data_IF_468045285119
#
_entry.id   IF_468045285119
#
_cell.length_a   1.000
_cell.length_b   1.000
_cell.length_c   1.000
_cell.angle_alpha   90.00
_cell.angle_beta   90.00
_cell.angle_gamma   90.00
#
_symmetry.space_group_name_H-M   'P 1'
#
loop_
_entity.id
_entity.type
_entity.pdbx_description
1 polymer ?
#
# COMPACT_ATOMS: atom_id res chain seq x y z
N UNK A 1 -6.94 40.07 56.66
CA UNK A 1 -6.84 39.54 55.26
C UNK A 1 -7.36 40.33 54.11
N UNK A 2 -6.55 40.83 53.03
CA UNK A 2 -7.19 41.41 52.22
C UNK A 2 -7.83 40.51 51.15
N UNK A 3 -8.84 40.64 50.67
CA UNK A 3 -9.76 39.65 50.27
C UNK A 3 -8.62 39.68 48.70
N UNK A 4 -8.34 38.04 48.36
CA UNK A 4 -7.97 37.94 46.65
C UNK A 4 -8.52 38.42 45.97
N UNK A 5 -8.76 39.17 44.80
CA UNK A 5 -9.60 39.76 43.76
C UNK A 5 -9.46 38.53 42.83
N UNK A 6 -10.36 38.28 42.61
CA UNK A 6 -10.26 37.13 41.00
C UNK A 6 -10.57 37.37 39.88
N UNK A 7 -9.90 36.20 39.19
CA UNK A 7 -9.40 36.33 38.15
C UNK A 7 -11.00 36.75 37.27
N UNK A 8 -11.98 36.41 37.56
CA UNK A 8 -12.77 36.98 36.75
C UNK A 8 -13.19 38.34 37.06
N UNK A 9 -13.49 38.72 38.08
CA UNK A 9 -13.51 40.45 38.20
C UNK A 9 -12.54 41.19 37.61
N UNK A 10 -10.74 40.30 37.31
CA UNK A 10 -9.56 41.25 37.19
C UNK A 10 -10.16 41.27 35.53
N UNK A 11 -10.71 39.76 34.77
CA UNK A 11 -11.30 40.11 33.06
C UNK A 11 -12.32 41.32 32.93
N UNK A 12 -13.66 41.15 33.99
CA UNK A 12 -14.14 42.27 33.96
C UNK A 12 -13.92 44.10 33.62
N UNK A 13 -12.25 44.10 34.75
CA UNK A 13 -11.86 45.35 34.60
C UNK A 13 -11.02 45.47 33.19
N UNK A 14 -9.95 44.74 32.56
CA UNK A 14 -10.19 44.56 31.39
C UNK A 14 -11.21 44.83 30.13
N UNK A 15 -12.24 43.90 30.32
CA UNK A 15 -12.89 44.25 28.90
C UNK A 15 -13.43 45.97 29.29
N UNK A 16 -14.11 46.20 30.89
CA UNK A 16 -14.20 47.86 30.89
C UNK A 16 -13.67 48.71 30.30
N UNK A 17 -12.14 48.32 30.65
CA UNK A 17 -11.07 49.30 30.29
C UNK A 17 -10.91 49.26 28.64
N UNK A 18 -10.73 48.01 28.32
CA UNK A 18 -10.89 47.95 26.58
C UNK A 18 -12.06 49.11 25.75
N UNK A 19 -13.53 48.71 26.96
CA UNK A 19 -14.18 49.18 26.01
C UNK A 19 -14.71 50.64 26.44
N UNK A 20 -13.00 51.56 26.87
CA UNK A 20 -13.04 52.84 26.95
C UNK A 20 -13.32 53.86 28.07
N UNK A 21 -13.42 52.72 29.19
CA UNK A 21 -13.22 53.53 30.69
C UNK A 21 -12.42 53.74 31.38
N UNK A 22 -11.78 54.66 32.02
CA UNK A 22 -10.73 55.41 32.74
C UNK A 22 -9.98 54.25 33.41
N UNK A 23 -8.89 53.95 34.29
CA UNK A 23 -8.64 52.76 35.40
C UNK A 23 -9.29 54.15 36.96
N UNK A 24 -9.57 54.80 36.56
CA UNK A 24 -9.79 55.76 37.88
C UNK A 24 -11.10 55.53 37.59
N UNK A 25 -11.99 55.47 37.00
CA UNK A 25 -13.63 54.88 37.02
C UNK A 25 -13.85 53.60 37.31
N UNK A 26 -13.37 52.80 36.86
CA UNK A 26 -13.32 51.32 37.19
C UNK A 26 -12.72 51.31 38.65
N UNK A 27 -12.08 52.03 39.08
CA UNK A 27 -11.25 51.95 40.47
C UNK A 27 -12.87 52.59 41.48
N UNK A 28 -13.46 53.53 41.08
CA UNK A 28 -14.52 53.91 41.69
C UNK A 28 -15.54 53.27 41.76
N UNK A 29 -15.85 52.94 40.58
CA UNK A 29 -16.98 51.50 40.88
C UNK A 29 -16.42 50.21 41.52
N UNK A 30 -15.44 49.84 41.31
CA UNK A 30 -15.16 49.09 42.21
C UNK A 30 -14.63 48.81 43.71
N UNK A 31 -14.38 50.12 44.13
CA UNK A 31 -14.23 50.63 45.49
C UNK A 31 -12.88 49.89 45.77
N UNK A 32 -11.95 50.13 44.52
CA UNK A 32 -10.39 49.56 44.79
C UNK A 32 -9.36 50.76 44.53
N UNK A 33 -8.07 51.03 44.79
CA UNK A 33 -7.17 51.43 44.79
C UNK A 33 -6.51 51.63 43.41
N UNK A 34 -6.78 52.52 42.60
CA UNK A 34 -6.14 52.74 41.04
C UNK A 34 -4.60 51.81 40.82
N UNK A 35 -3.96 51.79 41.37
CA UNK A 35 -2.94 50.63 41.19
C UNK A 35 -3.54 49.37 41.19
N UNK A 36 -4.35 48.91 42.22
CA UNK A 36 -5.29 47.37 42.26
C UNK A 36 -5.72 47.53 40.83
N UNK A 37 -6.42 47.87 40.20
CA UNK A 37 -7.33 47.94 38.93
C UNK A 37 -6.36 47.73 37.96
N UNK A 38 -4.97 48.87 38.08
CA UNK A 38 -4.03 48.79 36.89
C UNK A 38 -3.21 47.26 36.96
N UNK A 39 -2.88 46.72 38.06
CA UNK A 39 -1.97 45.68 37.77
C UNK A 39 -2.79 44.84 37.66
N UNK A 40 -4.38 44.51 38.09
CA UNK A 40 -5.43 43.44 37.71
C UNK A 40 -5.66 43.62 36.50
N UNK A 41 -5.69 44.26 35.82
CA UNK A 41 -5.92 44.49 34.41
C UNK A 41 -4.30 43.82 33.02
N UNK A 42 -3.30 44.19 33.82
CA UNK A 42 -2.02 43.70 33.34
C UNK A 42 -2.27 42.43 33.32
N UNK A 43 -2.44 42.10 34.89
CA UNK A 43 -2.99 40.28 34.86
C UNK A 43 -3.58 39.70 34.14
N UNK A 44 -4.61 40.09 33.85
CA UNK A 44 -5.42 39.73 33.24
C UNK A 44 -5.39 39.78 31.30
N UNK A 45 -4.66 40.81 30.97
CA UNK A 45 -3.92 40.83 29.73
C UNK A 45 -3.04 39.96 29.89
N UNK A 46 -2.38 39.73 30.50
CA UNK A 46 -0.97 38.25 30.88
C UNK A 46 -1.72 36.90 30.85
N UNK A 47 -2.77 36.68 31.28
CA UNK A 47 -3.38 35.85 31.30
C UNK A 47 -4.14 35.25 30.09
N UNK A 48 -4.80 36.21 29.57
CA UNK A 48 -5.16 36.31 28.49
C UNK A 48 -4.28 35.90 26.91
N UNK A 49 -2.98 36.83 27.45
CA UNK A 49 -2.10 36.51 25.93
C UNK A 49 -1.32 34.90 25.84
N UNK A 50 -1.45 34.88 27.16
CA UNK A 50 -0.98 33.29 27.15
C UNK A 50 -1.95 32.10 27.11
N UNK A 51 -2.90 32.66 26.98
CA UNK A 51 -4.25 31.47 26.64
C UNK A 51 -4.36 30.86 25.22
N UNK A 52 -4.15 32.54 24.76
CA UNK A 52 -4.41 32.67 23.23
C UNK A 52 -3.06 31.72 22.84
N UNK A 53 -1.59 32.14 23.26
CA UNK A 53 -0.61 31.95 22.92
C UNK A 53 -0.41 30.06 23.18
N UNK A 54 -1.28 29.77 24.00
CA UNK A 54 -1.52 28.16 23.93
C UNK A 54 -2.78 27.57 22.80
N UNK A 55 -3.71 28.06 22.62
CA UNK A 55 -4.41 28.26 22.21
C UNK A 55 -3.90 27.81 20.85
N UNK A 56 -3.01 28.87 19.90
CA UNK A 56 -2.56 28.90 18.57
C UNK A 56 -1.38 27.45 19.00
N UNK A 57 -0.44 27.62 19.81
CA UNK A 57 0.05 25.97 20.00
C UNK A 57 -0.29 25.01 19.67
N UNK A 58 -1.74 24.84 20.53
CA UNK A 58 -2.45 23.60 20.34
C UNK A 58 -3.11 23.83 18.94
N UNK A 59 -3.54 24.47 18.21
CA UNK A 59 -3.94 24.85 16.77
C UNK A 59 -2.71 24.08 15.69
N UNK A 60 -1.81 24.61 15.95
CA UNK A 60 -0.91 24.15 14.97
C UNK A 60 -0.19 22.90 15.24
N UNK A 61 0.12 22.00 16.50
CA UNK A 61 -0.06 20.83 16.81
C UNK A 61 -0.95 20.06 16.36
N UNK A 62 -2.10 20.36 16.17
CA UNK A 62 -3.21 19.24 15.58
C UNK A 62 -3.40 19.48 14.13
N UNK A 63 -2.86 20.85 13.51
CA UNK A 63 -3.10 20.58 12.28
C UNK A 63 -1.65 19.91 11.89
N UNK A 64 -0.43 20.15 12.37
CA UNK A 64 1.00 19.49 11.60
C UNK A 64 0.38 17.86 11.87
N UNK A 65 -0.50 17.50 13.08
CA UNK A 65 -0.80 16.25 13.60
C UNK A 65 -1.78 15.38 12.26
N UNK A 66 -2.67 16.12 11.87
CA UNK A 66 -3.60 16.30 10.59
C UNK A 66 -2.65 16.01 9.69
N UNK A 67 -2.08 16.84 8.97
CA UNK A 67 -1.10 16.53 8.00
C UNK A 67 0.15 15.62 8.03
N UNK A 68 0.51 15.21 8.72
CA UNK A 68 1.18 14.12 9.10
C UNK A 68 0.69 12.73 8.81
N UNK A 69 -0.56 12.51 9.14
CA UNK A 69 -1.73 11.22 9.12
C UNK A 69 -1.81 11.41 7.49
N UNK A 70 -2.38 12.60 7.22
CA UNK A 70 -2.95 12.73 5.35
C UNK A 70 -1.72 12.51 4.55
N UNK A 71 -0.42 12.87 4.79
CA UNK A 71 0.68 12.25 4.31
C UNK A 71 1.01 10.62 4.16
N UNK A 72 0.71 10.23 5.39
CA UNK A 72 0.61 8.87 5.87
C UNK A 72 -0.20 8.04 4.46
N UNK A 73 -1.35 8.66 4.73
CA UNK A 73 -2.93 8.20 4.06
C UNK A 73 -2.15 8.09 2.14
N UNK A 74 -1.62 9.09 1.85
CA UNK A 74 -1.39 9.51 0.50
C UNK A 74 -0.29 8.40 -0.14
N UNK A 75 0.63 7.97 0.96
CA UNK A 75 1.11 7.03 0.66
C UNK A 75 1.07 6.11 0.52
N UNK A 76 -0.37 5.50 1.80
CA UNK A 76 -0.44 4.18 1.75
C UNK A 76 -1.21 4.14 0.03
N UNK A 77 -1.95 4.98 -0.49
CA UNK A 77 -2.42 5.30 -1.53
C UNK A 77 -2.06 4.59 -2.50
N UNK A 78 -0.81 5.54 -2.69
CA UNK A 78 0.53 5.05 -4.18
C UNK A 78 0.62 3.52 -3.56
N UNK A 79 0.70 2.90 -2.57
CA UNK A 79 0.68 1.34 -2.52
C UNK A 79 -0.28 0.64 -2.51
N UNK A 80 -1.73 0.77 -2.76
CA UNK A 80 -2.99 0.25 -3.01
C UNK A 80 -2.87 -0.06 -4.52
N UNK A 81 -2.17 -0.71 -4.91
CA UNK A 81 -2.65 -1.46 -6.54
C UNK A 81 -2.51 -2.89 -6.99
N UNK A 82 -2.81 -3.24 -7.93
CA UNK A 82 -2.21 -4.68 -7.90
C UNK A 82 -1.25 -4.46 -8.81
N UNK A 83 -0.15 -6.08 -8.65
CA UNK A 83 1.28 -5.67 -9.15
C UNK A 83 0.69 -6.15 -10.61
N UNK A 84 1.91 -5.51 -11.37
CA UNK A 84 1.27 -6.09 -12.98
C UNK A 84 1.83 -7.25 -13.32
N UNK A 85 1.12 -7.35 -14.28
CA UNK A 85 1.90 -8.91 -14.73
C UNK A 85 3.01 -9.26 -15.16
N UNK A 86 4.08 -8.37 -14.95
CA UNK A 86 5.27 -8.23 -15.09
C UNK A 86 6.13 -8.53 -13.92
N UNK A 87 5.19 -8.49 -12.69
CA UNK A 87 5.83 -8.86 -11.47
C UNK A 87 6.41 -9.88 -10.89
N UNK A 88 7.72 -10.18 -10.91
CA UNK A 88 8.82 -11.16 -10.39
C UNK A 88 7.67 -12.02 -9.40
N UNK A 89 7.61 -13.33 -9.64
CA UNK A 89 7.12 -14.12 -8.88
C UNK A 89 8.21 -15.43 -9.06
N UNK A 90 8.28 -15.53 -7.77
CA UNK A 90 9.21 -17.07 -7.45
C UNK A 90 8.52 -18.52 -7.46
N UNK A 91 8.99 -19.44 -8.14
CA UNK A 91 8.33 -20.94 -8.36
C UNK A 91 9.04 -21.57 -8.51
N UNK A 92 10.16 -21.86 -8.31
CA UNK A 92 11.50 -22.77 -8.04
C UNK A 92 10.90 -23.15 -6.90
N UNK A 93 11.21 -24.86 -6.05
CA UNK A 93 11.70 -25.12 -4.82
C UNK A 93 13.01 -24.70 -3.98
N UNK A 94 13.62 -24.29 -4.57
CA UNK A 94 14.95 -23.81 -4.18
C UNK A 94 15.38 -21.93 -3.87
N UNK A 95 13.81 -21.51 -4.35
CA UNK A 95 13.51 -20.43 -3.46
C UNK A 95 12.90 -20.42 -2.48
N UNK A 96 14.16 -20.48 -1.64
CA UNK A 96 13.74 -19.80 0.03
C UNK A 96 12.66 -19.10 0.10
N UNK A 97 11.82 -19.71 1.31
CA UNK A 97 10.76 -18.30 1.95
C UNK A 97 11.42 -17.34 1.62
N UNK A 98 10.88 -16.29 1.11
CA UNK A 98 11.90 -15.42 0.43
C UNK A 98 10.59 -13.60 0.63
N UNK A 99 11.12 -12.92 0.21
CA UNK A 99 10.43 -11.51 -0.15
C UNK A 99 10.25 -11.00 -1.28
N UNK A 100 8.58 -10.99 -1.87
CA UNK A 100 8.45 -10.16 -2.99
C UNK A 100 8.21 -8.89 -2.91
N UNK A 101 9.28 -7.86 -3.71
CA UNK A 101 9.22 -6.57 -3.59
C UNK A 101 7.90 -6.26 -4.69
N UNK A 102 6.75 -5.69 -3.71
CA UNK A 102 6.03 -4.89 -4.26
C UNK A 102 5.83 -3.37 -4.29
N UNK A 103 5.17 -2.82 -5.83
CA UNK A 103 5.03 -1.37 -4.80
C UNK A 103 4.70 -0.62 -3.72
N UNK A 104 5.41 -0.08 -3.28
CA UNK A 104 5.06 0.63 -1.67
C UNK A 104 5.19 -0.84 -0.82
N UNK A 105 5.55 -1.96 -0.58
CA UNK A 105 5.80 -2.74 0.27
C UNK A 105 6.03 -3.92 -0.24
N UNK A 106 6.22 -4.96 1.00
CA UNK A 106 6.39 -6.54 0.74
C UNK A 106 5.73 -7.52 1.06
N UNK A 107 5.91 -8.95 0.15
CA UNK A 107 4.71 -9.39 0.62
C UNK A 107 6.25 -10.73 0.74
N UNK A 108 5.57 -11.97 2.17
CA UNK A 108 6.15 -12.59 2.59
C UNK A 108 5.31 -14.21 2.13
N UNK A 109 6.18 -15.12 1.43
CA UNK A 109 5.36 -16.21 1.50
C UNK A 109 6.55 -17.61 1.45
N UNK A 110 5.89 -18.23 1.95
CA UNK A 110 6.49 -19.63 2.21
C UNK A 110 6.07 -20.85 0.79
N UNK A 111 7.33 -21.47 0.32
CA UNK A 111 6.67 -22.11 -0.69
C UNK A 111 6.83 -23.47 -1.19
N UNK A 112 6.86 -24.08 0.68
CA UNK A 112 7.32 -25.78 1.03
C UNK A 112 5.97 -25.69 2.54
N UNK A 113 5.20 -26.36 2.47
CA UNK A 113 4.83 -27.60 1.68
C UNK A 113 3.87 -27.46 0.19
N UNK A 114 2.97 -26.48 0.81
CA UNK A 114 1.86 -25.75 -0.11
C UNK A 114 2.80 -23.94 -0.85
N UNK A 115 2.62 -23.88 -2.09
CA UNK A 115 3.39 -22.47 -1.96
C UNK A 115 2.09 -21.33 -1.27
N UNK A 116 2.65 -20.24 -0.55
CA UNK A 116 1.56 -19.66 0.21
C UNK A 116 1.87 -18.35 0.69
N UNK A 117 0.96 -17.61 0.50
CA UNK A 117 1.66 -15.97 1.19
C UNK A 117 1.28 -15.77 1.97
N UNK A 118 2.02 -15.52 3.36
CA UNK A 118 1.39 -15.52 4.89
C UNK A 118 1.30 -13.81 4.96
N UNK A 119 2.49 -13.02 4.59
CA UNK A 119 1.84 -11.74 5.10
C UNK A 119 1.97 -10.60 3.98
N UNK A 120 1.58 -9.15 4.19
CA UNK A 120 1.59 -8.15 3.16
C UNK A 120 2.05 -7.17 4.14
N UNK A 121 2.69 -6.59 3.93
CA UNK A 121 3.20 -5.26 4.82
C UNK A 121 3.44 -4.19 3.73
N UNK A 122 2.54 -3.09 4.23
CA UNK A 122 3.29 -1.89 3.07
C UNK A 122 4.45 -1.33 4.31
N UNK A 123 4.97 -0.38 3.31
CA UNK A 123 6.18 0.33 3.33
C UNK A 123 5.66 1.86 4.47
N UNK A 124 4.64 1.93 4.53
CA UNK A 124 4.15 2.96 5.75
C UNK A 124 3.73 2.11 7.13
N UNK A 125 3.68 0.67 6.90
CA UNK A 125 3.17 0.16 8.50
C UNK A 125 4.29 0.18 9.45
N UNK A 126 5.64 0.42 9.41
CA UNK A 126 6.56 0.52 10.08
C UNK A 126 7.16 1.37 10.86
N UNK A 127 6.11 2.97 9.95
CA UNK A 127 6.10 4.60 11.05
C UNK A 127 5.26 4.29 11.62
N UNK A 128 6.09 4.60 13.21
CA UNK A 128 5.20 5.01 14.65
C UNK A 128 4.09 5.83 14.14
N UNK A 129 4.00 6.80 13.46
CA UNK A 129 2.31 7.45 12.75
C UNK A 129 1.31 6.29 12.14
N UNK A 130 2.08 5.02 12.41
CA UNK A 130 1.04 4.03 11.33
C UNK A 130 -0.06 3.76 12.44
N UNK A 131 0.16 3.18 13.82
CA UNK A 131 -0.55 3.13 14.93
C UNK A 131 -1.44 4.01 15.00
N UNK A 132 -1.04 5.56 14.96
CA UNK A 132 -2.44 6.56 15.27
C UNK A 132 -3.19 6.61 13.96
N UNK A 133 -2.70 6.39 12.75
CA UNK A 133 -3.65 6.31 11.67
C UNK A 133 -4.60 4.77 12.26
N UNK A 134 -3.89 4.06 12.46
CA UNK A 134 -5.07 2.54 12.55
C UNK A 134 -6.21 3.33 14.23
N UNK A 135 -5.56 3.92 14.70
CA UNK A 135 -6.79 4.54 16.02
C UNK A 135 -7.39 5.15 15.17
N UNK A 136 -7.01 5.70 14.13
CA UNK A 136 -7.65 7.61 13.81
C UNK A 136 -9.55 6.80 12.78
N UNK A 137 -8.61 5.44 12.02
CA UNK A 137 -9.06 4.06 10.98
C UNK A 137 -10.43 3.22 11.95
N UNK A 138 -9.73 2.87 13.31
CA UNK A 138 -10.36 2.18 14.04
C UNK A 138 -12.03 1.65 13.88
N UNK A 139 -12.48 3.06 14.00
CA UNK A 139 -14.18 3.12 13.53
C UNK A 139 -14.51 2.62 12.28
N UNK A 140 -13.69 2.98 11.37
CA UNK A 140 -14.17 3.27 10.32
C UNK A 140 -14.27 1.53 9.36
N UNK A 141 -14.51 2.07 8.14
CA UNK A 141 -14.91 0.45 7.48
C UNK A 141 -13.23 0.60 6.64
N UNK A 142 -12.69 1.33 6.63
CA UNK A 142 -11.26 1.87 5.29
C UNK A 142 -10.35 0.80 5.94
N UNK A 143 -9.87 0.39 7.43
CA UNK A 143 -8.92 -0.26 7.59
C UNK A 143 -9.60 -1.67 7.52
N UNK A 144 -10.41 -1.98 7.94
CA UNK A 144 -11.36 -3.32 7.89
C UNK A 144 -11.27 -3.70 5.87
N UNK A 145 -11.65 -2.63 5.24
CA UNK A 145 -11.14 -2.90 3.84
C UNK A 145 -9.08 -2.92 3.43
N UNK A 146 -8.64 -2.57 3.85
CA UNK A 146 -7.10 -2.47 3.66
C UNK A 146 -6.97 -3.79 3.85
N UNK A 147 -7.47 -4.58 5.50
CA UNK A 147 -7.16 -5.47 5.50
C UNK A 147 -7.55 -6.75 4.36
N UNK A 148 -9.06 -6.55 3.89
CA UNK A 148 -9.20 -7.30 3.21
C UNK A 148 -8.67 -7.52 1.74
N UNK A 149 -8.55 -5.72 1.62
CA UNK A 149 -7.48 -6.02 0.06
C UNK A 149 -6.47 -6.81 0.18
N UNK A 150 -5.22 -6.58 1.05
CA UNK A 150 -4.01 -7.42 1.40
C UNK A 150 -4.25 -8.92 1.36
N UNK A 151 -5.66 -9.54 2.11
CA UNK A 151 -5.46 -11.12 1.93
C UNK A 151 -6.38 -11.09 0.66
N UNK A 152 -6.85 -10.45 -0.02
CA UNK A 152 -6.96 -10.61 -1.51
C UNK A 152 -6.03 -10.54 -2.56
N UNK A 153 -5.30 -10.03 -2.15
CA UNK A 153 -3.73 -9.63 -2.96
C UNK A 153 -3.09 -10.65 -2.86
N UNK A 154 -2.89 -11.32 -1.15
CA UNK A 154 -2.29 -12.30 -0.77
C UNK A 154 -2.71 -13.78 -1.68
N UNK A 155 -3.68 -13.79 -1.79
CA UNK A 155 -4.68 -15.29 -2.75
C UNK A 155 -4.52 -14.45 -4.21
N UNK A 156 -4.35 -13.73 -5.02
CA UNK A 156 -4.14 -13.73 -6.12
C UNK A 156 -2.97 -14.02 -6.37
N UNK A 157 -1.32 -13.58 -5.68
CA UNK A 157 -0.22 -13.72 -5.16
C UNK A 157 0.10 -15.55 -5.14
N UNK A 158 -0.33 -15.95 -4.34
CA UNK A 158 -0.54 -17.35 -4.09
C UNK A 158 -1.08 -18.19 -5.53
N UNK A 159 -1.70 -17.59 -5.79
CA UNK A 159 -3.12 -18.19 -7.34
C UNK A 159 -1.61 -18.43 -8.44
N UNK A 160 -0.93 -16.90 -8.37
CA UNK A 160 0.22 -17.08 -9.56
C UNK A 160 1.37 -17.82 -9.01
N UNK A 161 1.69 -17.56 -8.40
CA UNK A 161 2.58 -18.77 -7.91
C UNK A 161 2.88 -20.15 -8.62
N UNK A 162 1.05 -20.68 -7.93
CA UNK A 162 0.85 -22.36 -8.38
C UNK A 162 0.58 -21.98 -9.91
N UNK A 163 0.04 -21.33 -10.11
CA UNK A 163 -0.42 -21.24 -11.98
C UNK A 163 1.01 -21.25 -12.46
N UNK A 164 2.22 -20.42 -12.07
CA UNK A 164 3.45 -20.20 -12.83
C UNK A 164 4.21 -21.95 -12.28
N UNK A 165 4.34 -22.42 -11.55
CA UNK A 165 4.90 -23.77 -11.40
C UNK A 165 3.71 -24.90 -12.01
N UNK A 166 2.91 -25.07 -12.54
CA UNK A 166 2.14 -25.30 -13.16
C UNK A 166 2.50 -25.57 -14.47
N UNK A 167 2.64 -24.27 -15.16
CA UNK A 167 3.28 -24.51 -16.35
C UNK A 167 4.82 -24.47 -16.39
N UNK A 168 5.53 -24.96 -15.23
CA UNK A 168 6.96 -25.11 -15.61
C UNK A 168 6.89 -26.67 -15.78
N UNK A 169 5.94 -27.76 -14.90
CA UNK A 169 5.85 -28.77 -15.23
C UNK A 169 5.05 -28.99 -16.88
N UNK A 170 3.96 -28.46 -16.70
CA UNK A 170 3.70 -29.04 -17.64
C UNK A 170 4.97 -28.83 -19.13
N UNK A 171 5.74 -27.84 -19.36
CA UNK A 171 6.83 -27.45 -20.07
C UNK A 171 7.75 -28.61 -19.72
N UNK A 172 7.71 -29.09 -18.72
CA UNK A 172 9.01 -30.05 -18.51
C UNK A 172 8.00 -31.23 -18.96
N UNK A 173 6.85 -31.96 -18.71
CA UNK A 173 6.20 -33.04 -18.75
C UNK A 173 5.77 -33.48 -20.48
N UNK A 174 5.88 -32.24 -21.06
CA UNK A 174 5.22 -31.89 -22.53
C UNK A 174 6.76 -32.45 -23.52
N UNK A 175 8.04 -31.25 -23.33
CA UNK A 175 9.21 -31.26 -23.73
C UNK A 175 9.96 -32.42 -23.35
N UNK A 176 9.94 -33.39 -22.31
CA UNK A 176 11.03 -33.97 -21.44
C UNK A 176 12.42 -33.57 -21.14
N UNK A 177 12.23 -31.96 -21.08
CA UNK A 177 13.69 -31.33 -21.11
C UNK A 177 13.39 -30.94 -19.53
N UNK A 178 14.76 -30.36 -19.26
CA UNK A 178 15.46 -30.57 -17.56
C UNK A 178 15.00 -28.38 -18.31
N UNK A 179 15.04 -27.89 -17.17
CA UNK A 179 14.50 -26.47 -17.16
C UNK A 179 16.08 -25.99 -16.06
N UNK A 180 16.60 -25.23 -16.69
CA UNK A 180 18.11 -24.92 -16.21
C UNK A 180 18.51 -23.63 -16.32
N UNK A 181 18.84 -22.53 -15.45
CA UNK A 181 19.55 -21.26 -15.65
C UNK A 181 20.73 -21.24 -16.56
N UNK A 182 21.91 -22.11 -17.00
CA UNK A 182 22.57 -21.75 -17.81
C UNK A 182 22.55 -22.78 -18.48
N UNK A 183 23.35 -22.35 -19.53
CA UNK A 183 23.53 -23.42 -20.65
C UNK A 183 24.21 -25.03 -20.44
N UNK A 184 23.61 -25.96 -20.93
CA UNK A 184 23.67 -27.55 -20.60
C UNK A 184 23.94 -28.09 -21.77
N UNK A 185 24.94 -29.38 -21.73
CA UNK A 185 25.05 -30.25 -23.01
C UNK A 185 23.59 -30.67 -22.95
N UNK A 186 23.14 -31.17 -24.53
CA UNK A 186 21.95 -31.64 -24.69
C UNK A 186 20.87 -30.43 -24.91
N UNK A 187 20.04 -31.54 -24.88
CA UNK A 187 18.54 -30.43 -24.69
C UNK A 187 18.08 -29.95 -23.74
N UNK A 188 17.71 -28.79 -23.69
CA UNK A 188 17.36 -27.89 -22.39
C UNK A 188 16.19 -27.14 -22.36
N UNK A 189 15.32 -26.62 -21.30
CA UNK A 189 14.81 -25.33 -21.06
C UNK A 189 14.88 -24.18 -20.09
N UNK A 190 15.36 -23.16 -21.03
CA UNK A 190 15.81 -21.99 -19.48
C UNK A 190 14.59 -21.69 -18.70
N UNK A 191 15.11 -21.74 -17.50
CA UNK A 191 13.92 -21.20 -16.96
C UNK A 191 13.77 -19.83 -16.51
N UNK A 192 14.10 -18.82 -17.10
CA UNK A 192 13.50 -17.69 -17.51
C UNK A 192 12.20 -17.73 -18.58
N UNK A 193 12.48 -19.30 -19.48
CA UNK A 193 10.89 -19.26 -20.57
C UNK A 193 10.04 -19.33 -19.77
N UNK A 194 9.92 -19.42 -18.54
CA UNK A 194 8.87 -19.96 -17.63
C UNK A 194 8.70 -18.38 -17.20
N UNK A 195 9.40 -17.76 -17.10
CA UNK A 195 8.42 -16.80 -16.11
C UNK A 195 8.28 -15.79 -17.65
N UNK A 196 8.99 -15.56 -18.63
CA UNK A 196 8.50 -14.99 -19.65
C UNK A 196 7.20 -15.53 -20.12
N UNK A 197 7.46 -16.67 -20.12
CA UNK A 197 5.99 -17.21 -21.15
C UNK A 197 4.45 -17.26 -19.99
N UNK A 198 4.91 -16.94 -19.10
CA UNK A 198 3.61 -16.72 -17.52
C UNK A 198 3.56 -15.59 -17.10
N UNK A 199 4.11 -14.31 -17.94
CA UNK A 199 4.03 -13.19 -18.04
C UNK A 199 2.71 -13.38 -19.17
N UNK A 200 3.28 -13.28 -20.33
CA UNK A 200 2.42 -13.42 -21.70
C UNK A 200 1.11 -14.15 -21.21
N UNK A 201 0.68 -15.39 -20.85
CA UNK A 201 0.04 -16.02 -20.15
C UNK A 201 -0.64 -15.37 -19.56
N UNK A 202 -0.39 -14.56 -18.58
CA UNK A 202 -1.29 -13.51 -17.69
C UNK A 202 -1.69 -12.72 -18.19
N UNK A 203 -0.84 -11.81 -19.11
CA UNK A 203 -1.77 -11.10 -19.93
C UNK A 203 -2.67 -11.47 -20.74
N UNK A 204 -2.67 -12.47 -21.05
CA UNK A 204 -3.96 -13.62 -21.88
C UNK A 204 -5.15 -13.84 -20.97
N UNK A 205 -4.92 -14.46 -20.18
CA UNK A 205 -6.17 -14.72 -19.58
C UNK A 205 -6.85 -13.81 -18.71
N UNK A 206 -6.25 -12.49 -18.46
CA UNK A 206 -6.66 -11.55 -17.49
C UNK A 206 -7.45 -10.61 -18.61
N UNK A 207 -6.97 -10.62 -20.23
CA UNK A 207 -6.85 -10.11 -21.07
C UNK A 207 -6.27 -8.16 -21.09
N UNK A 208 -5.61 -7.93 -20.83
CA UNK A 208 -4.79 -6.81 -20.03
C UNK A 208 -3.91 -6.58 -21.27
N UNK A 209 -3.51 -7.59 -22.56
CA UNK A 209 -2.91 -6.87 -23.66
C UNK A 209 -3.34 -7.73 -24.65
N UNK A 210 -3.61 -7.42 -26.08
CA UNK A 210 -3.58 -8.18 -27.21
C UNK A 210 -2.43 -9.29 -27.25
N UNK A 211 -2.95 -10.65 -26.60
CA UNK A 211 -1.63 -11.57 -27.15
C UNK A 211 -1.50 -12.75 -28.62
N UNK A 212 -2.54 -11.95 -29.29
CA UNK A 212 -2.95 -13.02 -30.12
C UNK A 212 -2.34 -14.05 -31.18
N UNK A 213 -0.71 -12.54 -31.19
CA UNK A 213 0.17 -13.32 -32.12
C UNK A 213 1.46 -14.45 -30.38
N UNK A 214 0.93 -14.32 -29.61
CA UNK A 214 1.84 -15.73 -28.97
C UNK A 214 2.42 -16.84 -29.37
N UNK A 215 1.83 -17.45 -29.92
CA UNK A 215 2.20 -18.75 -30.75
C UNK A 215 2.23 -18.41 -32.05
N UNK A 216 2.35 -17.68 -32.96
CA UNK A 216 2.97 -16.96 -34.18
C UNK A 216 4.50 -16.41 -33.70
N UNK A 217 4.98 -16.04 -32.31
CA UNK A 217 5.90 -15.55 -32.40
C UNK A 217 7.37 -16.45 -31.80
N UNK A 218 6.50 -17.35 -31.39
CA UNK A 218 7.28 -18.65 -30.72
C UNK A 218 7.69 -19.81 -32.14
N UNK A 219 8.87 -19.35 -32.21
CA UNK A 219 9.38 -19.89 -33.37
C UNK A 219 10.95 -20.74 -33.76
N UNK A 220 10.67 -22.16 -34.19
CA UNK A 220 11.58 -23.20 -34.30
C UNK A 220 13.21 -22.37 -35.17
N UNK A 221 14.15 -22.42 -34.63
CA UNK A 221 15.50 -21.65 -35.42
C UNK A 221 15.96 -22.81 -35.80
N UNK A 222 15.88 -23.92 -36.77
CA UNK A 222 16.63 -24.79 -36.89
C UNK A 222 18.19 -24.53 -37.28
N UNK A 223 18.41 -23.41 -37.89
CA UNK A 223 20.15 -23.26 -38.10
C UNK A 223 20.36 -23.06 -36.94
N UNK A 224 20.78 -22.27 -35.78
CA UNK A 224 21.14 -22.67 -34.04
C UNK A 224 20.91 -23.82 -33.71
N UNK A 225 19.41 -24.36 -33.55
CA UNK A 225 19.36 -25.65 -33.24
C UNK A 225 17.69 -25.21 -31.74
N UNK A 226 17.37 -23.82 -31.66
CA UNK A 226 16.68 -23.16 -30.83
C UNK A 226 14.85 -22.88 -31.02
N UNK A 227 14.46 -23.15 -29.90
CA UNK A 227 13.07 -22.81 -30.03
C UNK A 227 13.53 -21.25 -29.45
N UNK A 228 12.89 -19.92 -29.79
CA UNK A 228 12.90 -18.53 -29.93
C UNK A 228 11.34 -17.83 -29.65
N UNK A 229 10.94 -16.70 -29.23
CA UNK A 229 10.15 -16.07 -29.04
C UNK A 229 11.01 -14.75 -29.59
N UNK A 230 10.37 -14.65 -30.74
CA UNK A 230 10.10 -13.69 -32.21
C UNK A 230 11.98 -13.52 -32.35
N UNK A 231 12.78 -12.36 -32.12
CA UNK A 231 13.91 -12.28 -32.83
C UNK A 231 15.14 -12.81 -31.44
N UNK A 232 14.30 -12.19 -30.57
CA UNK A 232 16.02 -12.09 -29.37
C UNK A 232 15.90 -12.88 -27.75
N UNK A 233 14.35 -13.83 -27.97
CA UNK A 233 14.31 -14.08 -26.45
C UNK A 233 14.46 -16.04 -26.61
N UNK A 234 15.63 -16.77 -26.51
CA UNK A 234 15.99 -17.95 -26.69
C UNK A 234 14.77 -18.26 -25.39
N UNK A 235 14.31 -19.62 -25.66
CA UNK A 235 13.35 -20.62 -24.71
C UNK A 235 13.57 -21.48 -24.68
N UNK A 236 14.15 -22.74 -25.08
CA UNK A 236 14.61 -23.80 -25.09
C UNK A 236 15.92 -24.01 -26.58
N UNK A 237 17.07 -25.31 -25.85
CA UNK A 237 17.70 -25.21 -26.91
C UNK A 237 17.57 -26.65 -27.18
N UNK A 238 17.20 -27.23 -28.74
CA UNK A 238 16.55 -28.17 -28.90
C UNK A 238 17.20 -28.75 -30.20
N UNK A 239 18.30 -29.37 -30.03
CA UNK A 239 19.55 -29.09 -31.95
C UNK A 239 18.37 -30.57 -32.58
N UNK A 240 18.44 -30.72 -33.57
CA UNK A 240 17.40 -31.82 -34.23
C UNK A 240 16.11 -32.00 -34.14
N UNK A 241 15.33 -31.17 -33.24
CA UNK A 241 14.49 -31.54 -32.32
C UNK A 241 13.30 -29.93 -32.53
N UNK A 242 13.65 -28.94 -32.85
CA UNK A 242 13.33 -27.64 -32.63
C UNK A 242 11.67 -27.64 -33.07
N UNK A 243 11.18 -27.82 -33.97
CA UNK A 243 9.64 -28.18 -34.59
C UNK A 243 8.77 -28.82 -33.51
N UNK A 244 9.58 -29.92 -33.24
CA UNK A 244 8.71 -30.64 -32.19
C UNK A 244 8.65 -30.23 -30.85
N UNK A 245 9.62 -29.60 -30.53
CA UNK A 245 10.10 -28.84 -28.94
C UNK A 245 9.58 -27.25 -29.09
N UNK A 246 8.90 -26.74 -30.26
CA UNK A 246 8.16 -26.06 -30.37
C UNK A 246 6.71 -25.73 -30.39
N UNK A 247 6.28 -27.19 -30.88
CA UNK A 247 4.66 -27.66 -30.45
C UNK A 247 4.41 -28.02 -29.46
N UNK A 248 5.33 -29.09 -28.79
CA UNK A 248 5.14 -29.15 -27.02
C UNK A 248 5.19 -27.75 -26.16
N UNK A 249 5.55 -27.23 -26.37
CA UNK A 249 5.77 -25.67 -25.55
C UNK A 249 4.39 -24.81 -26.19
N UNK A 250 3.64 -25.11 -27.13
CA UNK A 250 2.54 -24.32 -27.47
C UNK A 250 1.36 -25.16 -27.20
N UNK A 251 1.47 -26.98 -27.02
CA UNK A 251 0.59 -27.53 -26.30
C UNK A 251 0.35 -27.39 -24.75
N UNK A 252 1.54 -26.84 -24.11
CA UNK A 252 1.43 -26.68 -22.51
C UNK A 252 0.87 -25.25 -22.84
N UNK A 253 1.33 -24.55 -23.47
CA UNK A 253 0.43 -22.55 -23.57
C UNK A 253 -1.19 -23.26 -23.55
N UNK A 254 -1.16 -24.17 -24.46
CA UNK A 254 -2.78 -24.13 -24.40
C UNK A 254 -3.72 -25.43 -23.63
N UNK A 255 -2.53 -26.17 -22.90
CA UNK A 255 -3.21 -26.73 -21.42
C UNK A 255 -3.68 -25.64 -20.42
N UNK A 256 -2.75 -24.91 -20.43
CA UNK A 256 -2.79 -24.13 -18.83
C UNK A 256 -3.79 -23.28 -18.51
N UNK A 257 -4.77 -22.32 -19.50
CA UNK A 257 -5.94 -22.05 -19.45
C UNK A 257 -6.97 -23.08 -18.78
N UNK A 258 -6.89 -24.43 -19.23
CA UNK A 258 -8.29 -25.08 -18.83
C UNK A 258 -7.72 -25.64 -17.69
N UNK A 259 -6.67 -25.30 -16.46
CA UNK A 259 -6.41 -25.66 -15.32
C UNK A 259 -7.14 -25.18 -14.39
N UNK A 260 -6.77 -25.47 -13.10
CA UNK A 260 -8.02 -25.15 -12.01
C UNK A 260 -6.83 -23.45 -11.79
N UNK A 261 -5.36 -23.96 -11.22
CA UNK A 261 -4.61 -22.84 -11.19
C UNK A 261 -4.73 -21.17 -12.09
N UNK A 262 -5.23 -21.91 -13.81
CA UNK A 262 -5.65 -20.64 -14.46
C UNK A 262 -6.69 -20.17 -13.92
N UNK A 263 -7.97 -20.78 -13.50
CA UNK A 263 -9.17 -20.34 -12.94
C UNK A 263 -8.86 -19.34 -11.68
N UNK A 264 -7.88 -20.30 -11.03
CA UNK A 264 -7.69 -19.59 -9.45
C UNK A 264 -7.02 -17.86 -9.73
N UNK A 265 -6.04 -17.96 -10.76
CA UNK A 265 -5.51 -16.76 -11.20
C UNK A 265 -6.84 -15.43 -11.49
N UNK A 266 -7.72 -15.91 -12.67
CA UNK A 266 -8.74 -15.12 -12.68
C UNK A 266 -9.43 -14.74 -11.77
N UNK A 267 -9.80 -16.00 -10.86
CA UNK A 267 -10.88 -15.33 -9.96
C UNK A 267 -10.63 -14.43 -8.60
N UNK A 268 -9.70 -15.03 -8.69
CA UNK A 268 -8.87 -14.13 -7.33
C UNK A 268 -8.03 -12.63 -7.89
N UNK A 269 -7.79 -12.59 -9.38
CA UNK A 269 -7.21 -11.48 -9.76
C UNK A 269 -8.49 -10.37 -9.63
N UNK A 270 -9.71 -10.79 -10.12
CA UNK A 270 -10.83 -9.91 -9.85
C UNK A 270 -11.34 -9.59 -8.96
N UNK A 271 -11.55 -10.08 -7.82
CA UNK A 271 -11.70 -10.09 -6.45
C UNK A 271 -10.80 -8.94 -6.00
N UNK A 272 -9.32 -8.99 -6.07
CA UNK A 272 -8.23 -8.04 -5.72
C UNK A 272 -8.41 -6.81 -7.16
N UNK A 273 -8.87 -6.76 -7.62
CA UNK A 273 -9.55 -5.46 -8.10
C UNK A 273 -10.29 -4.88 -7.33
N UNK A 274 -11.35 -5.68 -7.59
CA UNK A 274 -12.52 -4.77 -7.03
C UNK A 274 -12.37 -4.26 -5.64
N UNK A 275 -11.57 -5.09 -4.44
CA UNK A 275 -10.96 -4.16 -3.63
C UNK A 275 -9.80 -3.62 -3.26
N UNK A 276 -9.21 -3.56 -4.71
CA UNK A 276 -8.44 -2.16 -4.21
C UNK A 276 -9.07 -1.21 -5.54
N UNK A 277 -10.04 -1.26 -5.99
CA UNK A 277 -11.23 -0.42 -6.24
C UNK A 277 -11.39 0.54 -5.33
N UNK A 278 -12.25 -0.45 -4.34
CA UNK A 278 -12.81 0.33 -3.59
C UNK A 278 -12.14 0.21 -2.04
N UNK A 279 -10.39 0.00 -1.80
CA UNK A 279 -9.68 0.42 -0.88
C UNK A 279 -9.06 1.61 -1.33
N UNK A 280 -8.75 2.16 -2.60
CA UNK A 280 -8.45 3.15 -3.09
C UNK A 280 -9.75 4.41 -2.89
N UNK A 281 -10.79 4.46 -3.37
CA UNK A 281 -11.55 5.05 -3.43
C UNK A 281 -12.11 5.73 -1.68
N UNK A 282 -11.96 4.89 -0.73
CA UNK A 282 -11.91 4.98 0.54
C UNK A 282 -10.84 5.74 1.06
N UNK A 283 -10.04 5.70 0.30
CA UNK A 283 -8.16 6.18 0.87
C UNK A 283 -8.40 7.97 0.51
N UNK A 284 -8.97 7.73 -0.79
CA UNK A 284 -9.10 9.03 -1.79
C UNK A 284 -9.67 10.08 -1.08
N UNK A 285 -10.81 9.40 -0.96
CA UNK A 285 -12.69 10.10 -0.16
C UNK A 285 -12.07 11.01 1.66
N UNK A 286 -11.13 10.49 2.12
CA UNK A 286 -10.07 10.92 3.32
C UNK A 286 -9.09 11.86 2.99
N UNK A 287 -8.27 11.43 2.02
CA UNK A 287 -7.64 12.46 1.39
C UNK A 287 -8.87 13.73 0.74
N UNK A 288 -9.99 13.71 0.09
CA UNK A 288 -10.35 15.08 -0.14
C UNK A 288 -11.30 15.63 1.06
N UNK A 289 -11.27 15.05 1.86
CA UNK A 289 -11.75 15.67 3.50
C UNK A 289 -10.61 16.39 3.82
N UNK A 290 -9.71 16.05 3.82
CA UNK A 290 -8.76 17.17 4.23
C UNK A 290 -8.31 17.34 5.69
N UNK A 291 -9.18 15.83 6.18
CA UNK A 291 -9.14 15.90 7.37
C UNK A 291 -9.01 14.26 7.73
N UNK A 292 -8.95 13.79 9.12
CA UNK A 292 -8.49 12.57 9.13
C UNK A 292 -9.56 12.28 10.20
N UNK A 293 -10.46 11.66 9.89
CA UNK A 293 -11.66 10.97 10.73
C UNK A 293 -11.37 10.12 11.97
N UNK A 294 -12.15 10.14 12.94
CA UNK A 294 -11.77 9.68 14.05
C UNK A 294 -10.61 10.44 14.97
N UNK A 295 -10.36 9.70 16.07
CA UNK A 295 -9.43 10.41 17.11
C UNK A 295 -8.58 9.30 17.67
N UNK A 296 -7.02 9.70 17.30
CA UNK A 296 -5.74 9.17 18.56
C UNK A 296 -5.24 9.35 19.34
N UNK A 297 -4.69 8.21 20.41
CA UNK A 297 -4.21 8.94 21.80
C UNK A 297 -3.64 10.25 21.75
N UNK A 298 -3.39 10.94 20.67
CA UNK A 298 -2.51 12.20 20.38
C UNK A 298 -3.61 13.26 20.55
N UNK A 299 -4.69 13.02 19.85
CA UNK A 299 -5.77 14.02 19.98
C UNK A 299 -6.71 14.23 20.82
N UNK A 300 -6.59 12.82 21.83
CA UNK A 300 -6.93 12.98 23.68
C UNK A 300 -6.52 13.63 24.41
N UNK A 301 -5.10 13.40 23.82
CA UNK A 301 -3.91 14.61 24.58
C UNK A 301 -3.70 16.17 24.84
N UNK A 302 -4.00 16.21 23.42
CA UNK A 302 -4.42 17.45 23.08
C UNK A 302 -5.90 18.47 23.53
N UNK A 303 -6.66 17.40 23.79
CA UNK A 303 -8.37 17.51 24.26
C UNK A 303 -9.33 17.77 23.02
N UNK A 304 -9.02 16.81 22.03
CA UNK A 304 -10.04 16.52 21.11
C UNK A 304 -10.68 16.19 21.54
#
# INVERSE_FOLDING_TARGET
MPRKVSIVEKREWLADYEGGKSEASIAGKARRDVRTIKNGIDEARRERDTHMARADLIKEALRSHNESLLKLIRETLSAVKLPGSNQAIPWKREDLPGLIRIEGGNVQYENWPESKVTSITLDTEDKIEWGLLEEHLKPERSLHLLGQWKKALAAHLGARIAAKRKLANLLQEKTEYQLVDLPISGSFLYSSSVDFLFQQMTQRLLQLADTSDLNNNIIADTEKGDVRYGASTILAHAPGKEKECRQHILEALDELPSSNEAKSVIDTYLVAEDLTIKARRTVEEISLLGLMPGRCRVCRRLGM
#
